data_IF_738021880733
#
_entry.id   IF_738021880733
#
_cell.length_a   1.000
_cell.length_b   1.000
_cell.length_c   1.000
_cell.angle_alpha   90.00
_cell.angle_beta   90.00
_cell.angle_gamma   90.00
#
_symmetry.space_group_name_H-M   'P 1'
#
loop_
_entity.id
_entity.type
_entity.pdbx_description
1 polymer ?
#
# COMPACT_ATOMS: atom_id res chain seq x y z
N UNK A 1 24.41 26.18 -12.26
CA UNK A 1 23.28 26.28 -12.27
C UNK A 1 22.71 24.97 -13.51
N UNK A 2 21.61 24.33 -13.72
CA UNK A 2 21.02 23.51 -14.66
C UNK A 2 21.26 22.55 -14.79
N UNK A 3 21.13 21.29 -13.99
CA UNK A 3 20.73 20.12 -13.92
C UNK A 3 19.96 19.63 -12.91
N UNK A 4 19.96 19.94 -11.96
CA UNK A 4 18.87 20.09 -10.62
C UNK A 4 17.74 20.91 -10.92
N UNK A 5 18.06 21.90 -11.69
CA UNK A 5 16.57 23.03 -11.47
C UNK A 5 15.58 21.58 -13.33
N UNK A 6 16.45 21.07 -13.79
CA UNK A 6 15.29 19.96 -14.65
C UNK A 6 14.57 19.15 -14.71
N UNK A 7 15.61 18.33 -13.42
CA UNK A 7 15.53 17.20 -12.75
C UNK A 7 13.94 17.25 -11.96
N UNK A 8 13.48 18.46 -10.83
CA UNK A 8 13.10 19.36 -10.39
C UNK A 8 11.75 19.43 -10.91
N UNK A 9 11.85 19.85 -12.29
CA UNK A 9 10.55 20.43 -13.25
C UNK A 9 10.03 18.93 -13.47
N UNK A 10 10.24 17.92 -13.46
CA UNK A 10 10.00 16.22 -13.88
C UNK A 10 9.17 15.82 -12.96
N UNK A 11 8.93 16.39 -11.58
CA UNK A 11 8.45 15.86 -10.60
C UNK A 11 7.50 17.01 -10.60
N UNK A 12 6.98 17.69 -10.67
CA UNK A 12 5.98 19.00 -10.28
C UNK A 12 4.92 18.41 -10.63
N UNK A 13 3.87 18.59 -10.14
CA UNK A 13 2.04 18.45 -10.66
C UNK A 13 1.63 19.26 -11.49
N UNK A 14 1.09 19.87 -12.17
CA UNK A 14 -0.09 20.02 -12.85
C UNK A 14 -1.56 19.72 -12.95
N UNK A 15 -2.08 20.51 -12.02
CA UNK A 15 -3.42 20.31 -11.37
C UNK A 15 -4.47 19.55 -12.97
N UNK A 16 -4.26 20.17 -13.69
CA UNK A 16 -4.90 19.64 -14.99
C UNK A 16 -4.85 18.32 -15.69
N UNK A 17 -3.51 17.91 -15.51
CA UNK A 17 -2.80 16.36 -16.06
C UNK A 17 -3.11 15.70 -14.76
N UNK A 18 -3.24 16.07 -13.49
CA UNK A 18 -3.93 15.39 -12.45
C UNK A 18 -5.06 14.89 -12.91
N UNK A 19 -6.00 15.65 -12.73
CA UNK A 19 -7.19 16.04 -13.31
C UNK A 19 -7.62 14.52 -14.69
N UNK A 20 -7.00 15.25 -15.50
CA UNK A 20 -7.21 13.90 -16.83
C UNK A 20 -6.58 12.53 -16.54
N UNK A 21 -5.69 12.44 -15.65
CA UNK A 21 -5.10 11.01 -15.49
C UNK A 21 -6.23 10.23 -14.17
N UNK A 22 -6.65 11.30 -13.29
CA UNK A 22 -7.37 10.70 -12.44
C UNK A 22 -8.77 9.99 -12.84
N UNK A 23 -9.64 11.17 -13.94
CA UNK A 23 -10.25 10.41 -14.90
C UNK A 23 -10.46 9.32 -15.82
N UNK A 24 -9.09 8.95 -15.71
CA UNK A 24 -8.52 8.26 -16.78
C UNK A 24 -8.35 6.35 -16.02
N UNK A 25 -7.84 6.95 -15.03
CA UNK A 25 -7.64 5.55 -14.17
C UNK A 25 -9.31 5.23 -13.55
N UNK A 26 -9.91 6.00 -12.74
CA UNK A 26 -11.25 5.62 -13.05
C UNK A 26 -12.19 4.72 -13.89
N UNK A 27 -12.15 5.60 -15.15
CA UNK A 27 -12.87 4.51 -16.25
C UNK A 27 -12.48 3.57 -15.71
N UNK A 28 -10.67 3.50 -16.29
CA UNK A 28 -9.81 1.80 -16.35
C UNK A 28 -10.41 1.07 -15.19
N UNK A 29 -10.23 1.83 -13.76
CA UNK A 29 -10.50 1.01 -12.86
C UNK A 29 -12.28 0.48 -12.95
N UNK A 30 -13.18 0.90 -12.98
CA UNK A 30 -14.44 0.71 -12.94
C UNK A 30 -14.88 -0.46 -14.17
N UNK A 31 -14.65 -0.14 -15.45
CA UNK A 31 -14.86 -0.88 -16.31
C UNK A 31 -13.84 -2.38 -16.26
N UNK A 32 -12.24 -2.20 -15.49
CA UNK A 32 -11.55 -3.51 -15.05
C UNK A 32 -12.44 -4.28 -13.89
N UNK A 33 -13.15 -3.71 -13.20
CA UNK A 33 -13.63 -4.65 -11.60
C UNK A 33 -13.98 -5.63 -11.81
N UNK A 34 -14.15 -6.42 -13.06
CA UNK A 34 -14.51 -8.26 -12.64
C UNK A 34 -12.70 -8.63 -12.72
N UNK A 35 -11.91 -8.02 -13.08
CA UNK A 35 -10.58 -8.27 -13.09
C UNK A 35 -10.03 -8.32 -11.71
N UNK A 36 -10.38 -7.23 -10.80
CA UNK A 36 -9.72 -7.19 -9.72
C UNK A 36 -10.29 -6.94 -8.65
N UNK A 37 -12.03 -7.18 -8.55
CA UNK A 37 -12.43 -6.70 -7.17
C UNK A 37 -12.67 -8.26 -7.21
N UNK A 38 -12.81 -9.05 -7.62
CA UNK A 38 -13.03 -10.61 -7.05
C UNK A 38 -12.48 -11.11 -6.13
N UNK A 39 -12.78 -11.58 -4.76
CA UNK A 39 -12.24 -12.07 -3.39
C UNK A 39 -11.81 -13.77 -3.64
N UNK A 40 -11.05 -14.12 -4.16
CA UNK A 40 -9.86 -15.39 -4.76
C UNK A 40 -10.68 -16.50 -3.86
N UNK A 41 -10.93 -16.47 -2.65
CA UNK A 41 -11.42 -17.57 -1.72
C UNK A 41 -13.09 -17.66 -1.85
N UNK A 42 -13.67 -16.77 -2.08
CA UNK A 42 -14.98 -16.83 -2.60
C UNK A 42 -15.44 -17.74 -3.57
N UNK A 43 -14.20 -18.28 -4.53
CA UNK A 43 -14.81 -18.53 -6.21
C UNK A 43 -14.40 -20.07 -6.03
N UNK A 44 -15.40 -21.10 -6.59
CA UNK A 44 -14.84 -22.07 -7.55
C UNK A 44 -14.10 -22.41 -8.76
N UNK A 45 -14.09 -20.98 -9.67
CA UNK A 45 -13.87 -21.54 -10.95
C UNK A 45 -13.26 -19.70 -11.34
N UNK A 46 -12.84 -19.33 -12.53
CA UNK A 46 -12.60 -18.38 -12.50
C UNK A 46 -14.01 -17.33 -13.14
N UNK A 47 -13.84 -15.82 -12.56
CA UNK A 47 -15.25 -15.29 -12.13
C UNK A 47 -15.44 -14.40 -13.10
N UNK A 48 -14.10 -14.53 -14.40
CA UNK A 48 -14.06 -13.63 -15.28
C UNK A 48 -13.95 -14.29 -16.22
N UNK A 49 -13.79 -15.55 -16.20
CA UNK A 49 -13.45 -16.52 -17.73
C UNK A 49 -13.87 -16.21 -18.89
N UNK A 50 -15.45 -16.06 -18.49
CA UNK A 50 -16.32 -15.56 -20.01
C UNK A 50 -16.04 -14.12 -20.82
N UNK A 51 -15.76 -13.32 -20.26
CA UNK A 51 -15.21 -12.13 -20.23
C UNK A 51 -14.04 -12.17 -20.76
N UNK A 52 -12.92 -13.00 -20.39
CA UNK A 52 -11.36 -12.84 -20.99
C UNK A 52 -10.83 -14.26 -21.00
N UNK A 53 -11.23 -14.78 -22.23
CA UNK A 53 -11.17 -16.20 -22.47
C UNK A 53 -10.18 -16.37 -22.31
N UNK A 54 -9.33 -15.65 -23.78
CA UNK A 54 -7.60 -15.67 -23.61
C UNK A 54 -6.73 -15.25 -22.66
N UNK A 55 -6.74 -14.58 -21.78
CA UNK A 55 -5.80 -14.41 -20.07
C UNK A 55 -6.67 -15.76 -19.09
N UNK A 56 -7.88 -16.31 -19.44
CA UNK A 56 -8.20 -17.65 -18.57
C UNK A 56 -7.47 -18.86 -19.07
N UNK A 57 -7.14 -18.89 -19.84
CA UNK A 57 -6.21 -19.70 -21.06
C UNK A 57 -5.25 -20.08 -20.21
N UNK A 58 -4.21 -18.28 -20.80
CA UNK A 58 -3.17 -18.40 -20.67
C UNK A 58 -2.99 -18.90 -19.01
N UNK A 59 -3.43 -18.40 -18.30
CA UNK A 59 -3.34 -18.44 -16.42
C UNK A 59 -3.52 -19.89 -16.30
N UNK A 60 -4.28 -20.56 -16.84
CA UNK A 60 -4.32 -22.00 -16.61
C UNK A 60 -3.30 -22.72 -17.11
N UNK A 61 -2.09 -22.55 -18.25
CA UNK A 61 -1.57 -23.12 -18.76
C UNK A 61 0.09 -22.89 -17.56
N UNK A 62 0.00 -21.74 -17.67
CA UNK A 62 1.11 -21.21 -16.40
C UNK A 62 1.54 -22.30 -15.50
N UNK A 63 2.53 -22.86 -14.99
CA UNK A 63 2.80 -23.77 -13.81
C UNK A 63 2.41 -22.37 -12.39
N UNK A 64 2.65 -23.23 -11.12
CA UNK A 64 2.86 -22.57 -10.42
C UNK A 64 4.12 -21.53 -10.22
N UNK A 65 4.72 -21.88 -10.16
CA UNK A 65 6.13 -22.12 -10.22
C UNK A 65 6.14 -19.98 -10.77
N UNK A 66 6.66 -20.44 -12.25
CA UNK A 66 5.87 -19.31 -13.11
C UNK A 66 4.89 -18.36 -12.72
N UNK A 67 3.78 -18.90 -12.53
CA UNK A 67 3.23 -17.51 -11.98
C UNK A 67 3.30 -16.54 -10.96
N UNK A 68 4.42 -17.76 -9.83
CA UNK A 68 4.72 -16.71 -8.50
C UNK A 68 5.55 -16.00 -9.09
N UNK A 69 7.18 -16.21 -9.85
CA UNK A 69 7.79 -15.51 -9.89
C UNK A 69 7.23 -14.48 -10.89
N UNK A 70 6.06 -14.67 -11.72
CA UNK A 70 5.49 -13.27 -12.50
C UNK A 70 4.86 -12.34 -11.37
N UNK A 71 4.44 -12.77 -10.23
CA UNK A 71 3.29 -12.17 -9.55
C UNK A 71 4.48 -11.33 -8.76
N UNK A 72 5.70 -11.04 -8.69
CA UNK A 72 6.86 -10.80 -7.58
C UNK A 72 7.49 -9.72 -8.65
N UNK A 73 7.41 -9.43 -10.06
CA UNK A 73 7.99 -8.29 -10.86
C UNK A 73 6.77 -8.09 -11.46
N UNK A 74 6.22 -6.87 -11.12
CA UNK A 74 4.62 -5.87 -12.00
C UNK A 74 5.19 -5.93 -13.44
N UNK A 75 6.67 -5.86 -13.70
CA UNK A 75 6.73 -5.50 -14.89
C UNK A 75 6.59 -7.07 -15.81
N UNK A 76 7.45 -7.64 -15.62
CA UNK A 76 7.21 -9.25 -16.05
C UNK A 76 5.61 -9.82 -16.31
N UNK A 77 5.24 -9.53 -15.17
CA UNK A 77 3.38 -9.82 -14.83
C UNK A 77 2.55 -8.89 -16.00
N UNK A 78 3.04 -7.38 -16.39
CA UNK A 78 2.29 -6.96 -17.27
C UNK A 78 2.74 -7.05 -18.78
N UNK A 79 3.94 -7.33 -19.09
CA UNK A 79 4.80 -7.93 -20.27
C UNK A 79 3.85 -9.78 -20.48
N UNK A 80 3.46 -9.99 -19.52
CA UNK A 80 3.26 -11.67 -19.83
C UNK A 80 1.88 -11.84 -19.83
N UNK A 81 1.07 -10.98 -19.53
CA UNK A 81 -0.31 -10.90 -19.44
C UNK A 81 -1.23 -10.09 -20.36
N UNK A 82 -0.16 -9.02 -20.91
CA UNK A 82 -1.14 -7.91 -21.48
C UNK A 82 -1.51 -8.31 -23.02
N UNK A 83 -0.87 -9.49 -23.76
CA UNK A 83 -1.39 -9.95 -25.16
C UNK A 83 -2.19 -10.65 -25.03
N UNK A 84 -2.82 -11.29 -23.87
CA UNK A 84 -4.19 -12.13 -23.86
C UNK A 84 -4.95 -11.56 -24.01
N UNK A 85 -5.20 -10.31 -22.59
CA UNK A 85 -5.98 -9.12 -22.40
C UNK A 85 -6.08 -8.13 -23.59
N UNK A 86 -5.02 -8.11 -24.18
CA UNK A 86 -5.19 -7.02 -25.42
C UNK A 86 -6.24 -7.62 -26.27
N UNK A 87 -5.91 -9.12 -26.47
CA UNK A 87 -6.68 -10.00 -27.64
C UNK A 87 -8.16 -9.75 -26.96
N UNK A 88 -8.62 -10.46 -25.75
CA UNK A 88 -10.32 -10.65 -25.05
C UNK A 88 -10.55 -9.01 -25.25
N UNK A 89 -9.69 -7.96 -25.30
CA UNK A 89 -10.55 -6.61 -25.68
C UNK A 89 -10.55 -6.19 -26.90
N UNK A 90 -9.87 -6.88 -28.03
CA UNK A 90 -10.20 -6.56 -29.56
C UNK A 90 -11.18 -7.71 -29.80
N UNK A 91 -11.59 -8.60 -29.01
CA UNK A 91 -12.55 -9.76 -29.53
C UNK A 91 -13.84 -9.68 -28.35
N UNK A 92 -14.20 -8.76 -28.45
CA UNK A 92 -15.10 -8.77 -27.16
C UNK A 92 -16.29 -9.68 -27.35
N UNK A 93 -16.45 -10.62 -26.74
CA UNK A 93 -17.18 -12.17 -26.84
C UNK A 93 -18.79 -11.47 -25.24
N UNK A 94 -19.38 -9.98 -26.29
CA UNK A 94 -20.66 -9.96 -25.71
C UNK A 94 -20.40 -9.16 -24.86
N UNK A 95 -19.57 -8.16 -24.47
CA UNK A 95 -19.55 -6.82 -24.05
C UNK A 95 -19.43 -5.99 -24.63
N UNK A 96 -20.50 -4.84 -24.46
CA UNK A 96 -20.54 -3.65 -24.87
C UNK A 96 -19.55 -2.74 -24.30
N UNK A 97 -18.23 -2.99 -25.16
CA UNK A 97 -17.02 -2.03 -24.58
C UNK A 97 -17.41 -0.98 -24.93
N UNK A 98 -17.73 -0.03 -24.68
CA UNK A 98 -17.67 1.21 -24.94
C UNK A 98 -17.13 1.63 -26.02
N UNK A 99 -17.10 2.57 -26.79
CA UNK A 99 -16.55 3.02 -28.11
C UNK A 99 -15.57 4.05 -27.39
N UNK A 100 -14.56 3.89 -26.29
CA UNK A 100 -13.65 5.00 -25.76
C UNK A 100 -12.77 3.86 -25.32
N UNK A 101 -11.33 4.31 -25.56
CA UNK A 101 -10.48 3.92 -25.33
C UNK A 101 -10.07 3.62 -23.73
N UNK A 102 -10.60 3.10 -22.86
CA UNK A 102 -10.78 3.25 -21.65
C UNK A 102 -9.19 2.41 -21.26
N UNK A 103 -8.91 1.57 -22.21
CA UNK A 103 -7.76 0.24 -21.54
C UNK A 103 -6.75 1.09 -22.37
N UNK A 104 -5.54 1.35 -21.77
CA UNK A 104 -4.48 1.83 -22.27
C UNK A 104 -3.27 1.33 -21.46
N UNK A 105 -2.05 0.26 -22.38
CA UNK A 105 -0.96 -0.08 -21.53
C UNK A 105 -0.47 0.84 -21.16
N UNK A 106 -0.24 1.93 -21.46
CA UNK A 106 0.43 3.08 -20.69
C UNK A 106 0.01 3.69 -19.45
N UNK A 107 -1.51 3.32 -18.77
CA UNK A 107 -1.85 3.33 -17.87
C UNK A 107 -1.23 1.91 -16.49
N UNK A 108 -0.57 1.02 -17.27
CA UNK A 108 -0.16 0.44 -15.97
C UNK A 108 0.73 0.00 -16.54
N UNK A 109 2.03 0.90 -17.21
CA UNK A 109 3.31 1.25 -17.01
C UNK A 109 3.82 1.99 -15.83
N UNK A 110 2.97 2.69 -15.42
CA UNK A 110 3.55 4.03 -14.51
C UNK A 110 4.54 3.43 -13.60
N UNK A 111 5.83 4.56 -13.30
CA UNK A 111 6.56 4.37 -12.65
C UNK A 111 6.53 6.35 -12.00
N UNK A 112 7.37 6.11 -10.15
CA UNK A 112 7.39 7.12 -10.01
C UNK A 112 8.49 7.29 -10.36
N UNK A 113 9.17 8.72 -10.99
CA UNK A 113 10.22 9.41 -11.06
C UNK A 113 10.87 9.33 -9.55
N UNK A 114 11.96 8.51 -9.42
CA UNK A 114 12.92 9.25 -8.26
C UNK A 114 13.25 10.70 -8.40
N UNK A 115 13.30 10.73 -6.55
CA UNK A 115 13.94 12.31 -6.01
C UNK A 115 15.07 12.04 -6.48
N UNK A 116 15.78 13.33 -6.81
CA UNK A 116 17.25 13.36 -6.53
C UNK A 116 17.98 12.51 -5.93
N UNK A 117 19.25 12.24 -5.98
CA UNK A 117 20.05 12.20 -4.98
C UNK A 117 20.82 12.71 -4.80
N UNK A 118 20.74 12.88 -3.18
CA UNK A 118 21.38 13.79 -2.48
C UNK A 118 22.81 13.50 -2.60
N UNK A 119 24.10 14.38 -3.05
CA UNK A 119 25.07 14.07 -2.90
C UNK A 119 25.68 14.77 -1.40
N UNK A 120 26.41 13.80 -0.93
CA UNK A 120 26.70 14.03 0.45
C UNK A 120 26.18 13.18 1.73
N UNK A 121 26.99 12.93 2.94
CA UNK A 121 26.26 12.23 3.79
C UNK A 121 25.46 13.40 4.58
N UNK A 122 24.26 12.59 5.20
CA UNK A 122 23.70 13.24 5.50
C UNK A 122 23.86 14.00 7.42
N UNK A 123 24.66 13.13 7.61
CA UNK A 123 25.53 13.43 8.87
C UNK A 123 26.49 12.51 8.47
N UNK A 124 27.94 12.70 9.76
CA UNK A 124 29.00 12.28 9.65
C UNK A 124 28.90 10.89 10.51
N UNK A 125 29.48 9.74 9.58
CA UNK A 125 29.04 8.33 9.90
C UNK A 125 29.61 8.06 11.32
N UNK A 126 29.77 8.30 12.15
CA UNK A 126 29.48 8.14 13.84
C UNK A 126 28.71 8.58 14.41
N UNK A 127 27.93 9.71 13.86
CA UNK A 127 26.68 10.10 14.93
C UNK A 127 25.63 9.21 13.56
N UNK A 128 25.52 8.94 12.56
CA UNK A 128 24.62 7.69 11.78
C UNK A 128 24.51 6.24 12.23
N UNK A 129 25.76 6.05 12.74
CA UNK A 129 25.68 4.87 13.75
C UNK A 129 25.11 4.28 15.03
N UNK A 130 25.48 5.90 16.06
CA UNK A 130 24.62 5.94 16.81
C UNK A 130 22.84 6.21 16.90
N UNK A 131 22.53 6.96 15.64
CA UNK A 131 20.88 7.18 15.48
C UNK A 131 20.56 5.70 15.16
N UNK A 132 21.00 4.78 14.18
CA UNK A 132 21.02 3.88 13.96
C UNK A 132 21.04 2.40 14.57
N UNK A 133 21.41 3.11 15.62
CA UNK A 133 21.04 1.35 16.50
C UNK A 133 20.01 0.97 17.09
N UNK A 134 19.64 0.06 17.03
CA UNK A 134 18.15 -0.58 17.53
C UNK A 134 17.29 -0.49 16.56
N UNK A 135 17.35 0.23 15.36
CA UNK A 135 16.58 0.01 14.06
C UNK A 135 16.88 -1.02 12.75
N UNK A 136 15.80 -1.57 12.46
CA UNK A 136 16.26 -3.10 11.41
C UNK A 136 16.61 -2.15 9.86
N UNK A 137 17.79 -2.52 9.59
CA UNK A 137 18.40 -1.96 8.43
C UNK A 137 17.01 -1.45 7.12
N UNK A 138 16.31 -2.07 6.83
CA UNK A 138 15.30 -1.51 5.48
C UNK A 138 14.53 -0.49 6.29
N UNK A 139 14.00 -0.09 7.30
CA UNK A 139 13.22 1.15 8.05
C UNK A 139 14.84 1.96 8.05
N UNK A 140 15.92 1.87 8.72
CA UNK A 140 16.40 2.65 8.88
C UNK A 140 16.95 3.76 7.30
N UNK A 141 17.32 2.85 6.44
CA UNK A 141 16.82 2.66 4.43
C UNK A 141 15.78 4.12 4.43
N UNK A 142 14.80 3.45 4.92
CA UNK A 142 13.21 4.61 4.66
C UNK A 142 13.53 5.86 5.17
N UNK A 143 14.21 5.85 6.75
CA UNK A 143 14.35 7.09 7.81
C UNK A 143 14.93 8.04 6.95
N UNK A 144 16.51 6.89 6.43
CA UNK A 144 17.51 8.37 6.14
C UNK A 144 17.25 8.69 4.57
N UNK A 145 16.87 8.23 4.18
CA UNK A 145 16.16 8.62 2.72
C UNK A 145 14.92 9.86 2.75
N UNK A 146 14.34 9.86 3.48
CA UNK A 146 13.31 10.52 3.83
C UNK A 146 13.66 11.52 4.37
N UNK A 147 14.48 11.73 5.44
CA UNK A 147 15.17 13.02 6.14
C UNK A 147 16.01 13.53 5.50
N UNK A 148 17.03 13.07 4.59
CA UNK A 148 17.96 13.39 3.39
C UNK A 148 16.73 14.82 2.54
N UNK A 149 15.85 14.21 1.79
CA UNK A 149 15.06 14.81 1.04
C UNK A 149 14.39 16.20 1.38
N UNK A 150 13.69 15.81 3.39
CA UNK A 150 13.35 16.98 3.80
C UNK A 150 14.94 18.11 4.12
N UNK A 151 15.63 17.39 4.20
CA UNK A 151 17.06 18.42 4.94
C UNK A 151 17.24 18.89 3.15
N UNK A 152 17.10 18.70 1.98
CA UNK A 152 17.92 19.23 1.01
C UNK A 152 17.37 20.56 0.56
N UNK A 153 16.58 20.96 0.54
CA UNK A 153 15.79 22.13 0.52
C UNK A 153 15.94 23.10 1.98
N UNK A 154 17.13 24.28 1.76
CA UNK A 154 17.19 25.43 2.62
C UNK A 154 15.69 25.58 3.36
N UNK A 155 15.67 25.39 4.65
CA UNK A 155 14.41 25.85 5.29
C UNK A 155 14.46 25.53 6.68
N UNK A 156 14.08 26.97 7.50
CA UNK A 156 14.31 26.80 8.91
C UNK A 156 12.81 26.89 9.51
N UNK A 157 11.71 26.56 9.07
CA UNK A 157 10.21 26.26 9.28
C UNK A 157 10.70 25.23 10.66
N UNK A 158 9.85 25.15 12.12
CA UNK A 158 9.79 24.40 12.88
C UNK A 158 9.26 22.96 12.00
N UNK A 159 9.95 21.56 12.96
CA UNK A 159 9.36 20.43 12.20
C UNK A 159 8.05 20.04 13.23
N UNK A 160 7.28 19.41 12.36
CA UNK A 160 6.50 18.39 12.93
C UNK A 160 6.00 17.08 12.55
N UNK A 161 6.90 16.11 12.97
CA UNK A 161 6.62 14.88 13.14
C UNK A 161 5.24 14.13 13.59
N UNK A 162 4.13 13.67 12.39
CA UNK A 162 3.25 12.91 12.47
C UNK A 162 3.25 11.80 12.83
N UNK A 163 2.96 11.10 13.67
CA UNK A 163 3.11 9.58 14.09
C UNK A 163 4.09 9.23 14.72
N UNK A 164 4.95 9.69 15.44
CA UNK A 164 6.25 9.77 15.31
C UNK A 164 6.91 8.13 16.19
N UNK A 165 5.88 7.75 16.69
CA UNK A 165 6.61 6.16 17.65
C UNK A 165 7.51 6.68 18.27
N UNK A 166 8.66 6.00 18.35
CA UNK A 166 9.97 6.52 19.21
C UNK A 166 10.80 7.56 18.49
N UNK A 167 9.83 8.22 17.69
CA UNK A 167 11.12 9.35 16.68
C UNK A 167 11.70 9.23 16.79
N UNK A 168 12.62 8.15 15.55
CA UNK A 168 13.75 8.16 14.86
C UNK A 168 13.91 8.81 13.88
N UNK A 169 13.19 9.20 13.04
CA UNK A 169 12.75 10.17 11.93
C UNK A 169 13.04 11.90 12.51
N UNK A 170 12.25 12.40 13.49
CA UNK A 170 12.62 13.22 14.39
C UNK A 170 13.93 13.59 14.89
N UNK A 171 14.65 12.81 15.53
CA UNK A 171 15.97 12.66 15.91
C UNK A 171 16.86 12.84 14.73
N UNK A 172 16.70 12.44 13.21
CA UNK A 172 17.52 12.18 12.26
C UNK A 172 17.36 13.91 11.77
N UNK A 173 16.34 14.33 12.05
CA UNK A 173 16.06 15.54 11.25
C UNK A 173 16.40 16.09 11.71
N UNK A 174 16.10 16.49 13.28
CA UNK A 174 16.93 17.46 14.16
C UNK A 174 18.75 17.59 14.28
N UNK A 175 19.18 16.18 14.00
CA UNK A 175 20.31 15.88 13.75
C UNK A 175 21.55 16.69 13.14
N UNK A 176 20.20 16.05 11.50
CA UNK A 176 20.76 16.64 10.40
C UNK A 176 20.51 18.00 9.59
N UNK A 177 19.40 19.03 10.14
CA UNK A 177 19.32 20.22 10.03
C UNK A 177 19.28 20.99 10.98
N UNK A 178 19.47 21.02 12.31
CA UNK A 178 19.81 21.51 13.58
C UNK A 178 17.90 22.55 13.76
N UNK A 179 17.29 21.85 13.07
CA UNK A 179 15.64 22.57 13.20
C UNK A 179 15.39 21.82 14.76
N UNK A 180 14.17 22.64 15.09
CA UNK A 180 13.08 22.06 16.12
C UNK A 180 12.51 21.07 15.49
N UNK A 181 11.96 19.92 16.15
CA UNK A 181 11.13 18.80 15.80
C UNK A 181 10.02 18.82 17.15
N UNK A 182 8.94 18.77 16.81
CA UNK A 182 7.45 18.31 17.55
C UNK A 182 7.52 17.22 16.97
N UNK A 183 7.39 16.35 17.85
CA UNK A 183 7.09 14.90 17.90
C UNK A 183 5.54 14.45 17.64
N UNK A 184 4.51 14.47 17.59
CA UNK A 184 3.42 13.76 17.69
C UNK A 184 3.11 12.53 18.06
N UNK A 185 2.48 11.71 19.19
CA UNK A 185 2.49 10.02 19.31
C UNK A 185 1.50 10.36 20.43
N UNK A 186 0.62 8.75 20.63
CA UNK A 186 -0.40 8.89 21.16
C UNK A 186 -0.17 7.94 22.49
N UNK A 187 0.71 7.01 22.23
CA UNK A 187 1.28 6.55 23.55
C UNK A 187 2.14 7.12 23.91
N UNK A 188 1.76 7.15 25.65
CA UNK A 188 2.75 8.52 26.49
C UNK A 188 3.56 7.73 26.68
N UNK A 189 3.85 6.17 26.53
CA UNK A 189 4.96 5.51 27.26
C UNK A 189 6.25 5.78 26.06
N UNK A 190 5.57 5.63 25.05
CA UNK A 190 6.97 6.16 23.48
C UNK A 190 7.12 7.78 23.65
N UNK A 191 6.17 8.43 23.77
CA UNK A 191 6.71 9.83 24.23
C UNK A 191 7.42 10.08 25.14
N UNK A 192 7.85 9.66 26.54
CA UNK A 192 8.58 9.64 27.10
C UNK A 192 10.09 8.91 27.18
N UNK A 193 9.99 7.44 26.22
CA UNK A 193 11.54 7.33 25.65
C UNK A 193 11.95 7.39 24.66
N UNK A 194 11.27 8.74 23.85
CA UNK A 194 11.50 9.52 22.90
C UNK A 194 12.37 10.41 23.58
N UNK A 195 11.72 11.36 24.36
CA UNK A 195 12.10 12.84 24.99
C UNK A 195 13.27 12.32 25.78
N UNK A 196 13.33 10.91 26.20
CA UNK A 196 14.67 10.89 27.17
C UNK A 196 16.44 10.41 26.07
N UNK A 197 15.58 9.64 24.85
CA UNK A 197 16.35 9.81 24.11
C UNK A 197 17.10 10.81 23.12
N UNK A 198 16.09 11.67 23.25
CA UNK A 198 16.52 13.29 22.47
C UNK A 198 17.23 13.63 23.20
N UNK A 199 16.96 13.78 24.54
CA UNK A 199 17.66 14.90 25.50
C UNK A 199 19.57 14.05 26.08
N UNK A 200 19.22 12.72 25.60
CA UNK A 200 20.46 11.91 26.08
C UNK A 200 22.01 12.42 25.10
N UNK A 201 20.85 12.92 23.76
CA UNK A 201 21.95 13.31 22.47
C UNK A 201 22.07 14.86 21.97
N UNK A 202 21.15 15.31 23.18
CA UNK A 202 21.69 16.95 23.31
C UNK A 202 20.90 17.65 21.78
N UNK A 203 19.51 16.85 21.08
CA UNK A 203 18.64 17.13 19.76
C UNK A 203 17.11 17.75 20.97
N UNK A 204 16.89 18.77 19.93
CA UNK A 204 15.63 19.85 20.12
C UNK A 204 14.54 19.01 19.24
N UNK A 205 14.14 17.93 19.99
CA UNK A 205 12.97 17.21 19.69
C UNK A 205 13.14 17.28 20.75
N UNK A 206 10.70 17.62 20.67
CA UNK A 206 9.89 17.72 21.78
C UNK A 206 9.14 17.09 21.64
N UNK A 207 8.28 16.26 22.63
CA UNK A 207 7.45 15.15 21.80
C UNK A 207 5.91 15.94 22.40
N UNK A 208 4.71 15.46 22.21
CA UNK A 208 3.24 15.50 22.19
C UNK A 208 2.71 14.45 22.05
N UNK A 209 2.16 14.04 23.84
CA UNK A 209 1.41 12.98 23.60
C UNK A 209 -0.52 13.48 23.43
N UNK A 210 -0.79 12.90 21.74
CA UNK A 210 -2.06 13.53 21.51
C UNK A 210 -2.67 12.30 20.54
N UNK A 211 -3.92 12.40 20.12
CA UNK A 211 -4.29 11.53 19.58
C UNK A 211 -4.27 12.51 18.01
N UNK A 212 -3.73 11.43 16.74
CA UNK A 212 -3.46 12.54 15.92
C UNK A 212 -4.96 12.58 15.17
N UNK A 213 -6.69 11.79 15.71
CA UNK A 213 -7.54 11.81 15.04
C UNK A 213 -8.36 13.32 15.89
N UNK A 214 -7.77 13.49 17.00
CA UNK A 214 -8.70 13.79 18.01
C UNK A 214 -8.93 15.61 17.59
N UNK A 215 -10.10 16.35 17.53
CA UNK A 215 -10.41 17.31 17.06
C UNK A 215 -9.58 18.89 17.81
N UNK A 216 -9.60 18.88 18.86
CA UNK A 216 -9.28 19.82 19.52
C UNK A 216 -7.27 20.00 19.67
N UNK A 217 -6.39 19.51 19.50
CA UNK A 217 -4.85 19.51 19.77
C UNK A 217 -4.49 20.09 18.50
N UNK A 218 -4.71 21.65 18.37
CA UNK A 218 -4.29 22.32 17.37
C UNK A 218 -2.03 22.34 17.14
N UNK A 219 -1.71 21.12 16.77
CA UNK A 219 -0.30 21.19 16.88
C UNK A 219 0.09 21.65 15.52
N UNK A 220 -0.88 21.76 14.89
CA UNK A 220 -0.48 22.65 13.20
C UNK A 220 -0.75 23.60 13.08
N UNK A 221 0.43 24.33 12.70
CA UNK A 221 0.55 25.76 12.49
C UNK A 221 0.63 26.10 10.87
N UNK A 222 1.10 27.46 10.90
CA UNK A 222 0.74 27.87 9.02
C UNK A 222 2.51 28.27 9.25
N UNK A 223 3.07 28.25 10.24
CA UNK A 223 4.83 28.71 9.74
C UNK A 223 5.36 27.12 10.29
N UNK A 224 5.01 26.28 9.49
CA UNK A 224 5.58 24.57 10.18
C UNK A 224 5.71 24.11 8.82
N UNK A 225 6.41 22.90 8.98
CA UNK A 225 6.92 21.85 7.87
C UNK A 225 6.24 20.58 8.53
N UNK A 226 5.14 19.98 8.10
CA UNK A 226 4.66 18.38 8.65
C UNK A 226 5.04 17.21 7.91
N UNK A 227 6.09 16.72 8.29
CA UNK A 227 6.44 15.48 8.11
C UNK A 227 6.01 14.25 8.50
N UNK A 228 5.61 13.31 7.55
CA UNK A 228 5.03 11.96 8.09
C UNK A 228 5.61 10.69 6.91
N UNK A 229 6.51 9.83 7.49
CA UNK A 229 6.68 8.72 6.50
C UNK A 229 5.43 7.50 7.10
N UNK A 230 4.84 7.33 8.03
CA UNK A 230 4.78 6.07 8.38
C UNK A 230 3.21 6.30 8.98
N UNK A 231 2.73 7.77 8.24
CA UNK A 231 1.13 7.39 8.96
C UNK A 231 0.19 7.33 8.13
N UNK A 232 -0.19 5.57 8.85
CA UNK A 232 -0.54 4.76 7.64
C UNK A 232 -1.80 4.86 8.07
N UNK A 233 -2.77 5.13 6.34
CA UNK A 233 -4.17 4.69 6.20
C UNK A 233 -4.80 6.61 6.68
N UNK A 234 -5.57 6.49 7.66
CA UNK A 234 -6.93 7.78 7.84
C UNK A 234 -5.55 8.61 8.75
N UNK A 235 -4.54 8.01 9.16
CA UNK A 235 -4.01 9.31 9.84
C UNK A 235 -3.06 10.12 8.77
N UNK A 236 -2.62 10.13 7.71
CA UNK A 236 -1.88 10.57 6.42
C UNK A 236 -3.26 11.75 6.24
N UNK A 237 -3.77 11.29 5.85
CA UNK A 237 -5.29 11.90 5.09
C UNK A 237 -5.95 13.14 6.42
N UNK A 238 -5.64 12.68 7.89
CA UNK A 238 -5.93 13.77 8.74
C UNK A 238 -5.11 14.63 8.83
N UNK A 239 -3.55 14.62 8.43
CA UNK A 239 -2.90 14.98 8.26
C UNK A 239 -2.65 16.16 7.53
N UNK A 240 -3.32 15.79 6.12
CA UNK A 240 -3.00 16.77 4.94
C UNK A 240 -4.38 17.32 5.15
N UNK A 241 -5.81 17.26 5.58
CA UNK A 241 -6.62 18.18 5.74
C UNK A 241 -6.76 18.76 6.94
N UNK A 242 -6.00 18.56 7.70
CA UNK A 242 -5.74 19.42 9.30
C UNK A 242 -4.41 20.85 8.63
N UNK A 243 -3.43 20.16 8.01
CA UNK A 243 -2.49 20.93 7.14
C UNK A 243 -2.76 22.16 6.53
N UNK A 244 -3.93 21.62 5.43
CA UNK A 244 -4.52 22.89 4.80
C UNK A 244 -5.36 23.06 5.66
N UNK A 245 -6.51 23.22 6.27
CA UNK A 245 -6.74 23.99 7.15
C UNK A 245 -6.03 25.00 7.94
N UNK A 246 -4.52 24.52 8.40
CA UNK A 246 -4.25 25.63 9.41
C UNK A 246 -3.64 25.92 8.39
N UNK A 247 -3.41 26.06 7.21
CA UNK A 247 -2.04 26.59 6.09
C UNK A 247 -1.29 26.39 6.28
N UNK A 248 -0.93 25.32 6.78
CA UNK A 248 0.90 25.17 6.88
C UNK A 248 1.77 24.84 5.62
N UNK A 249 2.69 25.89 5.86
CA UNK A 249 3.45 26.05 4.61
C UNK A 249 4.19 24.65 3.74
N UNK A 250 4.65 24.29 4.44
CA UNK A 250 4.95 22.91 4.00
C UNK A 250 4.66 21.51 4.48
N UNK A 251 5.12 20.05 3.36
CA UNK A 251 4.06 19.07 4.20
C UNK A 251 5.64 18.09 3.02
N UNK A 252 5.92 17.10 3.69
CA UNK A 252 6.76 15.95 3.01
C UNK A 252 5.65 14.51 3.50
N UNK A 253 4.98 13.82 2.72
CA UNK A 253 4.35 12.74 3.46
C UNK A 253 4.02 11.55 2.15
N UNK A 254 4.76 10.70 3.16
CA UNK A 254 5.14 9.15 2.53
C UNK A 254 3.46 8.47 2.65
N UNK A 255 2.28 8.43 1.83
CA UNK A 255 1.07 7.66 1.84
C UNK A 255 1.56 5.81 2.36
N UNK A 256 1.17 5.56 3.45
CA UNK A 256 1.35 4.34 3.23
C UNK A 256 -0.13 3.27 3.76
N UNK A 257 -0.28 2.27 3.44
CA UNK A 257 -1.72 0.96 4.24
C UNK A 257 -2.60 2.04 4.19
N UNK A 258 -3.35 2.10 2.96
CA UNK A 258 -4.35 2.73 2.05
C UNK A 258 -5.55 2.02 2.89
N UNK A 259 -5.71 1.03 3.28
CA UNK A 259 -6.81 -0.36 3.85
C UNK A 259 -6.90 0.33 4.84
N UNK A 260 -6.02 0.99 5.62
CA UNK A 260 -6.13 1.17 7.16
C UNK A 260 -7.05 3.00 7.27
N UNK A 261 -8.17 2.95 6.73
CA UNK A 261 -9.29 3.66 6.78
C UNK A 261 -10.89 2.94 7.69
N UNK A 262 -11.12 3.46 8.43
CA UNK A 262 -11.62 3.34 9.50
C UNK A 262 -13.54 2.90 8.76
N UNK A 263 -13.67 3.70 8.08
CA UNK A 263 -14.82 3.37 6.91
C UNK A 263 -14.55 1.61 5.88
N UNK A 264 -13.59 1.26 6.11
CA UNK A 264 -13.41 0.65 4.66
C UNK A 264 -13.01 0.28 2.95
N UNK A 265 -13.86 2.01 3.19
CA UNK A 265 -14.29 1.77 1.85
C UNK A 265 -13.31 3.44 1.84
N UNK A 266 -12.59 3.62 -0.09
CA UNK A 266 -11.95 4.89 0.19
C UNK A 266 -13.06 5.93 -0.39
N UNK A 267 -13.28 6.93 0.68
CA UNK A 267 -13.86 8.55 0.62
C UNK A 267 -12.38 9.41 -0.34
N UNK A 268 -12.35 9.54 -1.12
CA UNK A 268 -11.44 10.51 -2.28
C UNK A 268 -11.85 12.05 -1.22
N UNK A 269 -10.67 12.39 -0.94
CA UNK A 269 -10.33 13.66 -0.76
C UNK A 269 -10.15 14.95 -1.79
N UNK A 270 -9.92 14.91 -2.99
CA UNK A 270 -10.38 15.69 -3.43
C UNK A 270 -11.52 16.50 -4.10
N UNK A 271 -11.48 17.29 -4.27
CA UNK A 271 -13.07 17.87 -5.47
C UNK A 271 -12.91 17.06 -6.80
N UNK A 272 -11.44 17.07 -7.38
CA UNK A 272 -11.51 16.01 -8.83
C UNK A 272 -11.84 14.87 -8.47
N UNK A 273 -11.70 13.81 -7.69
CA UNK A 273 -11.63 12.30 -7.86
C UNK A 273 -13.27 12.48 -7.05
N UNK A 274 -13.49 13.04 -5.89
CA UNK A 274 -14.96 13.00 -5.68
C UNK A 274 -16.17 13.12 -6.73
N UNK A 275 -15.76 13.96 -7.60
CA UNK A 275 -16.78 14.23 -9.10
C UNK A 275 -16.74 12.81 -9.51
N UNK A 276 -15.54 11.90 -9.48
CA UNK A 276 -15.74 10.70 -10.92
C UNK A 276 -17.03 9.61 -10.06
N UNK A 277 -16.88 9.98 -8.80
CA UNK A 277 -18.52 8.71 -7.88
C UNK A 277 -17.56 7.77 -8.18
N UNK A 278 -16.00 7.23 -8.37
CA UNK A 278 -15.63 6.07 -8.41
C UNK A 278 -15.21 5.23 -7.02
N UNK A 279 -15.98 4.37 -6.22
CA UNK A 279 -15.84 3.88 -5.45
C UNK A 279 -14.17 2.71 -5.16
N UNK A 280 -13.86 2.52 -4.22
CA UNK A 280 -12.63 1.41 -4.07
C UNK A 280 -12.91 0.95 -2.86
N UNK A 281 -13.38 -0.43 -2.55
CA UNK A 281 -13.81 -1.00 -1.24
C UNK A 281 -12.01 -1.25 -0.30
N UNK A 282 -12.76 -2.30 0.81
CA UNK A 282 -11.20 -2.44 1.99
C UNK A 282 -10.27 -3.59 0.93
N UNK A 283 -10.93 -4.58 0.14
CA UNK A 283 -10.08 -5.26 -0.72
C UNK A 283 -9.13 -4.70 -1.62
N UNK A 284 -9.95 -3.64 -2.49
CA UNK A 284 -9.20 -2.91 -3.55
C UNK A 284 -8.37 -2.01 -2.65
N UNK A 285 -8.10 -1.78 -1.62
CA UNK A 285 -7.49 -1.13 -1.25
C UNK A 285 -6.46 -1.22 -0.56
N UNK A 286 -6.45 -2.66 -0.38
CA UNK A 286 -5.18 -3.71 -0.04
C UNK A 286 -4.32 -3.61 -1.46
N UNK A 287 -4.93 -4.52 -2.52
CA UNK A 287 -4.10 -4.34 -3.68
C UNK A 287 -2.65 -4.01 -3.65
N UNK A 288 -2.87 -2.49 -3.54
CA UNK A 288 -1.18 -2.44 -3.87
C UNK A 288 -0.36 -2.51 -2.25
N UNK A 289 -0.43 -3.04 -1.96
CA UNK A 289 0.31 -4.19 -0.57
C UNK A 289 0.33 -5.00 -0.32
N UNK A 290 -0.38 -5.71 -2.12
CA UNK A 290 0.06 -7.57 -1.87
C UNK A 290 1.17 -7.64 -2.62
N UNK A 291 2.62 -6.84 -2.54
CA UNK A 291 3.51 -7.06 -3.11
C UNK A 291 4.43 -8.57 -2.30
N UNK A 292 4.93 -9.22 -3.13
CA UNK A 292 5.40 -10.44 -2.12
C UNK A 292 6.66 -10.29 -2.16
N UNK A 293 7.01 -9.67 -0.80
CA UNK A 293 8.50 -10.18 -0.77
C UNK A 293 9.42 -11.40 -0.67
N UNK A 294 10.65 -11.26 -1.14
CA UNK A 294 11.33 -12.60 -1.19
C UNK A 294 11.00 -12.72 0.47
N UNK A 295 10.76 -13.99 0.39
CA UNK A 295 10.13 -15.48 1.17
C UNK A 295 11.48 -16.53 1.23
N UNK A 296 11.96 -16.87 2.06
CA UNK A 296 12.75 -18.28 1.93
C UNK A 296 11.46 -19.08 1.57
N UNK A 297 12.48 -20.27 1.05
CA UNK A 297 11.45 -21.98 0.10
C UNK A 297 10.30 -22.10 1.76
N UNK A 298 11.03 -21.91 3.08
CA UNK A 298 10.31 -22.31 3.93
C UNK A 298 9.41 -21.63 4.66
N UNK A 299 9.26 -20.09 4.33
CA UNK A 299 8.05 -19.39 4.45
C UNK A 299 7.01 -19.39 3.39
N UNK A 300 7.60 -19.81 2.37
CA UNK A 300 6.82 -19.90 1.19
C UNK A 300 6.04 -21.01 1.14
N UNK A 301 6.76 -22.40 1.42
CA UNK A 301 6.25 -23.52 1.72
C UNK A 301 5.05 -23.79 2.61
N UNK A 302 5.10 -22.83 3.90
CA UNK A 302 4.04 -22.92 5.26
C UNK A 302 3.50 -21.61 4.71
N UNK A 303 3.18 -20.59 4.12
CA UNK A 303 2.10 -19.97 3.10
C UNK A 303 1.10 -20.74 2.29
N UNK A 304 1.71 -21.58 1.76
CA UNK A 304 1.23 -22.57 0.41
C UNK A 304 0.48 -23.83 1.40
N UNK A 305 0.90 -24.26 2.53
CA UNK A 305 0.44 -25.06 3.36
C UNK A 305 -0.65 -24.40 3.96
N UNK A 306 -1.12 -23.26 4.42
CA UNK A 306 -1.91 -22.69 5.09
C UNK A 306 -3.04 -22.01 4.38
N UNK A 307 -2.95 -21.72 2.83
CA UNK A 307 -3.80 -21.30 1.62
C UNK A 307 -4.71 -22.58 1.65
N UNK A 308 -3.91 -23.80 1.16
CA UNK A 308 -5.01 -24.84 0.63
C UNK A 308 -5.35 -25.35 1.70
N UNK A 309 -4.70 -25.22 3.26
CA UNK A 309 -5.52 -26.23 4.32
C UNK A 309 -6.91 -25.21 4.41
N UNK A 310 -6.70 -23.93 4.71
CA UNK A 310 -7.68 -22.96 4.81
C UNK A 310 -9.00 -23.25 3.76
N UNK A 311 -8.40 -23.42 2.43
CA UNK A 311 -9.49 -23.61 1.03
C UNK A 311 -10.14 -24.74 1.18
N UNK A 312 -9.52 -25.67 2.14
CA UNK A 312 -9.78 -27.84 2.23
C UNK A 312 -10.91 -27.22 3.06
N UNK A 313 -10.42 -26.52 4.23
CA UNK A 313 -11.53 -26.51 5.04
C UNK A 313 -12.69 -25.56 5.17
N UNK A 314 -12.53 -24.61 3.97
CA UNK A 314 -14.02 -23.97 3.34
C UNK A 314 -14.85 -24.97 2.37
N UNK A 315 -14.28 -25.77 1.59
CA UNK A 315 -14.97 -26.49 0.92
C UNK A 315 -15.65 -27.39 1.51
N UNK A 316 -14.73 -27.86 3.05
CA UNK A 316 -15.46 -28.77 4.10
C UNK A 316 -17.15 -28.30 4.58
N UNK A 317 -16.43 -26.80 4.93
CA UNK A 317 -17.57 -25.97 5.75
C UNK A 317 -19.11 -25.54 5.37
N UNK A 318 -18.56 -25.84 3.30
CA UNK A 318 -19.93 -25.30 3.00
C UNK A 318 -20.40 -26.77 2.64
N UNK A 319 -20.24 -28.19 2.77
CA UNK A 319 -20.48 -29.22 2.95
C UNK A 319 -21.32 -29.13 3.70
N UNK A 320 -20.42 -28.70 4.96
CA UNK A 320 -21.32 -29.57 6.60
C UNK A 320 -22.42 -28.52 6.38
N UNK A 321 -22.57 -27.67 5.63
CA UNK A 321 -23.72 -26.39 6.21
C UNK A 321 -24.78 -26.38 5.07
N UNK A 322 -24.17 -27.11 4.04
CA UNK A 322 -25.09 -27.07 2.52
C UNK A 322 -25.13 -25.72 2.34
N UNK A 323 -24.32 -24.60 2.44
CA UNK A 323 -23.92 -23.33 1.77
C UNK A 323 -22.90 -22.91 1.07
N UNK A 324 -22.90 -22.39 -0.09
CA UNK A 324 -22.30 -21.81 -0.71
C UNK A 324 -21.77 -20.49 -0.08
N UNK A 325 -21.08 -20.52 0.42
CA UNK A 325 -20.63 -19.04 1.22
C UNK A 325 -19.22 -19.75 1.96
N UNK A 326 -18.40 -18.86 2.08
CA UNK A 326 -17.26 -18.57 2.20
C UNK A 326 -17.13 -18.55 3.62
N UNK A 327 -16.65 -18.72 4.51
CA UNK A 327 -16.23 -18.58 5.53
C UNK A 327 -15.23 -19.02 6.77
N UNK A 328 -14.64 -17.01 6.61
CA UNK A 328 -13.37 -16.96 7.20
C UNK A 328 -12.95 -17.24 8.44
N UNK A 329 -11.60 -18.21 8.32
CA UNK A 329 -10.95 -18.08 9.64
C UNK A 329 -10.46 -16.75 9.93
N UNK A 330 -9.92 -16.86 11.17
CA UNK A 330 -9.38 -15.82 12.07
C UNK A 330 -7.99 -16.10 11.36
N UNK A 331 -6.34 -15.34 11.83
CA UNK A 331 -5.17 -15.45 11.80
C UNK A 331 -5.13 -16.78 12.64
N UNK A 332 -4.09 -17.57 11.46
CA UNK A 332 -3.93 -18.73 11.87
C UNK A 332 -2.56 -18.69 12.34
N UNK A 333 -1.99 -19.57 13.39
CA UNK A 333 -0.95 -19.80 14.00
C UNK A 333 0.10 -20.38 13.71
N UNK A 334 1.05 -20.49 13.60
CA UNK A 334 2.09 -21.76 12.81
C UNK A 334 2.22 -23.29 14.15
N UNK A 335 1.24 -22.85 15.50
CA UNK A 335 1.06 -24.71 15.84
C UNK A 335 -0.15 -25.04 15.47
N UNK A 336 -0.75 -24.53 14.74
CA UNK A 336 -2.05 -25.09 13.80
C UNK A 336 -2.05 -25.80 12.47
N UNK A 337 -0.08 -24.77 12.05
CA UNK A 337 -0.12 -25.75 10.58
C UNK A 337 0.93 -26.76 11.34
N UNK A 338 1.72 -26.68 12.10
CA UNK A 338 2.58 -27.88 12.43
C UNK A 338 1.55 -29.19 12.62
N UNK A 339 0.33 -29.01 12.35
CA UNK A 339 -0.41 -31.09 12.75
C UNK A 339 -0.93 -31.56 11.67
N UNK A 340 -1.50 -32.18 11.64
CA UNK A 340 -2.57 -32.88 10.36
C UNK A 340 -3.79 -32.20 9.99
N UNK A 341 -4.02 -32.53 8.43
CA UNK A 341 -4.85 -31.90 8.13
C UNK A 341 -6.36 -31.82 8.73
N UNK A 342 -6.59 -32.98 9.31
CA UNK A 342 -7.84 -33.17 10.22
C UNK A 342 -7.66 -32.19 11.74
N UNK A 343 -6.72 -31.96 12.35
CA UNK A 343 -6.39 -31.37 13.33
C UNK A 343 -6.98 -29.60 12.71
N UNK A 344 -6.21 -29.84 11.76
CA UNK A 344 -6.68 -27.89 11.52
C UNK A 344 -8.20 -27.84 11.01
N UNK A 345 -8.63 -28.82 10.60
CA UNK A 345 -10.13 -28.82 10.43
C UNK A 345 -10.87 -28.98 11.45
N UNK A 346 -10.76 -30.08 12.84
CA UNK A 346 -11.31 -30.01 14.28
C UNK A 346 -10.95 -28.44 14.61
N UNK A 347 -9.69 -28.04 14.52
CA UNK A 347 -9.66 -26.37 15.31
C UNK A 347 -10.69 -25.50 14.29
N UNK A 348 -10.19 -25.91 13.10
CA UNK A 348 -11.52 -24.77 12.09
C UNK A 348 -12.96 -24.59 12.69
N UNK A 349 -13.11 -26.32 12.78
CA UNK A 349 -14.87 -26.42 13.33
C UNK A 349 -14.83 -25.96 14.82
N UNK A 350 -14.13 -26.30 15.75
CA UNK A 350 -14.45 -25.73 16.89
C UNK A 350 -14.25 -24.19 17.10
N UNK A 351 -13.74 -23.55 16.25
CA UNK A 351 -13.63 -22.33 15.95
C UNK A 351 -14.95 -21.53 15.34
N UNK A 352 -15.32 -22.19 14.39
CA UNK A 352 -16.82 -21.62 13.66
C UNK A 352 -17.92 -22.51 14.10
N UNK A 353 -18.22 -22.93 15.58
CA UNK A 353 -19.10 -23.81 15.85
C UNK A 353 -19.77 -24.71 14.62
N UNK A 354 -19.00 -25.50 14.24
CA UNK A 354 -19.40 -26.94 13.23
C UNK A 354 -18.49 -28.22 13.96
N UNK A 355 -20.34 -28.60 13.65
CA UNK A 355 -19.78 -30.14 14.53
C UNK A 355 -19.38 -31.05 12.96
N UNK A 356 -18.10 -31.73 13.68
CA UNK A 356 -17.41 -32.49 12.79
C UNK A 356 -18.05 -33.93 12.91
N UNK A 357 -18.55 -34.53 11.63
CA UNK A 357 -18.34 -36.05 11.74
C UNK A 357 -17.18 -36.90 11.96
N UNK A 358 -17.22 -37.75 13.29
CA UNK A 358 -16.17 -38.87 13.48
C UNK A 358 -15.85 -39.65 12.05
N UNK A 359 -16.52 -39.82 11.16
CA UNK A 359 -16.07 -41.44 10.20
C UNK A 359 -16.12 -39.95 8.45
N UNK A 360 -16.06 -38.67 8.70
CA UNK A 360 -16.21 -37.98 7.72
C UNK A 360 -14.78 -38.19 6.78
N UNK A 361 -14.95 -38.18 5.43
CA UNK A 361 -13.55 -38.60 4.98
C UNK A 361 -12.39 -36.95 4.86
N UNK A 362 -11.71 -36.99 5.48
CA UNK A 362 -10.89 -35.25 4.90
C UNK A 362 -10.20 -35.34 3.77
N UNK A 363 -9.38 -36.16 3.20
CA UNK A 363 -8.86 -36.32 2.14
C UNK A 363 -9.46 -35.68 0.72
N UNK A 364 -10.48 -36.05 0.32
CA UNK A 364 -11.19 -35.45 -0.43
C UNK A 364 -11.38 -33.72 -0.47
N UNK A 365 -11.37 -33.12 1.02
CA UNK A 365 -11.32 -31.61 1.21
C UNK A 365 -9.69 -31.49 1.03
N UNK A 366 -8.85 -32.31 1.31
CA UNK A 366 -7.60 -31.71 1.25
C UNK A 366 -7.29 -31.38 -0.03
N UNK A 367 -7.46 -31.97 -0.65
CA UNK A 367 -7.22 -32.14 -2.28
C UNK A 367 -7.92 -31.37 -3.33
N UNK A 368 -9.22 -31.07 -2.68
CA UNK A 368 -9.51 -30.04 -3.07
C UNK A 368 -9.27 -28.55 -2.58
N UNK A 369 -8.22 -28.54 -1.60
CA UNK A 369 -7.58 -27.50 -0.93
C UNK A 369 -6.28 -27.21 -1.90
N UNK A 370 -6.57 -27.94 -2.22
CA UNK A 370 -4.65 -27.95 -2.97
C UNK A 370 -4.77 -27.51 -4.83
N UNK A 371 -6.51 -28.23 -5.03
CA UNK A 371 -6.98 -27.67 -6.45
C UNK A 371 -7.57 -26.33 -6.18
N UNK A 372 -8.48 -25.68 -5.43
CA UNK A 372 -8.67 -23.94 -4.84
C UNK A 372 -7.64 -23.40 -4.63
N UNK A 373 -6.38 -23.30 -4.09
CA UNK A 373 -5.04 -22.44 -3.88
C UNK A 373 -4.49 -22.46 -5.46
N UNK A 374 -4.45 -23.15 -6.29
CA UNK A 374 -4.40 -23.50 -8.08
C UNK A 374 -5.07 -22.05 -8.61
N UNK A 375 -6.51 -22.41 -8.50
CA UNK A 375 -7.67 -21.07 -8.68
C UNK A 375 -7.26 -19.81 -7.86
N UNK A 376 -7.06 -19.98 -6.77
CA UNK A 376 -7.13 -18.50 -5.73
C UNK A 376 -5.96 -17.61 -6.61
N UNK A 377 -4.52 -18.48 -6.85
CA UNK A 377 -3.50 -17.89 -7.54
C UNK A 377 -3.69 -17.27 -9.03
N UNK A 378 -4.57 -17.82 -9.70
CA UNK A 378 -4.82 -17.44 -10.95
C UNK A 378 -6.00 -15.92 -11.21
N UNK A 379 -6.54 -16.09 -9.92
CA UNK A 379 -7.34 -14.93 -9.81
C UNK A 379 -6.77 -14.02 -9.09
N UNK A 380 -5.75 -13.81 -7.96
CA UNK A 380 -5.11 -12.95 -7.68
C UNK A 380 -3.99 -12.51 -8.36
N UNK A 381 -3.87 -12.95 -9.41
CA UNK A 381 -2.50 -12.96 -10.24
C UNK A 381 -2.84 -11.92 -11.39
N UNK A 382 -4.48 -11.84 -11.81
CA UNK A 382 -4.86 -10.91 -12.48
C UNK A 382 -5.25 -9.92 -11.97
N UNK A 383 -5.62 -9.68 -10.77
CA UNK A 383 -6.28 -8.74 -9.41
C UNK A 383 -4.78 -8.05 -9.95
N UNK A 384 -3.39 -8.53 -9.39
CA UNK A 384 -2.34 -7.87 -9.14
C UNK A 384 -1.93 -7.10 -10.42
N UNK A 385 -1.94 -7.28 -11.67
CA UNK A 385 -2.05 -6.54 -12.59
C UNK A 385 -2.78 -4.88 -12.17
N UNK A 386 -3.39 -4.73 -11.14
CA UNK A 386 -3.81 -3.57 -10.80
C UNK A 386 -3.02 -2.84 -9.87
N UNK A 387 -2.43 -3.08 -8.98
CA UNK A 387 -1.12 -2.74 -7.94
C UNK A 387 -1.18 -1.25 -8.30
N UNK A 388 -0.09 -1.29 -9.31
CA UNK A 388 0.30 0.16 -10.11
C UNK A 388 -1.08 1.01 -10.05
N UNK A 389 -1.85 0.74 -10.73
CA UNK A 389 -2.94 1.71 -11.46
C UNK A 389 -3.75 2.17 -9.78
N UNK A 390 -4.16 1.33 -9.02
CA UNK A 390 -4.95 1.80 -8.34
C UNK A 390 -4.15 2.99 -7.13
N UNK A 391 -2.54 2.07 -6.63
CA UNK A 391 -1.94 2.77 -6.05
C UNK A 391 -1.64 4.53 -6.59
N UNK A 392 -1.60 4.74 -8.04
CA UNK A 392 -2.03 5.37 -8.72
C UNK A 392 -2.70 7.07 -8.46
N UNK A 393 -3.68 6.24 -9.03
CA UNK A 393 -4.78 6.81 -8.16
C UNK A 393 -5.16 7.05 -6.71
N UNK A 394 -4.84 6.70 -5.66
CA UNK A 394 -5.00 6.85 -4.44
C UNK A 394 -3.66 8.00 -4.57
N UNK A 395 -2.73 8.06 -4.75
CA UNK A 395 -1.76 9.29 -5.16
C UNK A 395 -2.14 10.35 -5.73
N UNK A 396 -2.65 10.25 -6.75
CA UNK A 396 -3.38 11.37 -7.17
C UNK A 396 -4.61 12.02 -7.08
N UNK A 397 -5.22 11.11 -5.70
CA UNK A 397 -6.81 12.18 -5.21
C UNK A 397 -6.01 13.07 -4.16
N UNK A 398 -4.67 12.74 -3.35
CA UNK A 398 -3.84 13.31 -2.50
C UNK A 398 -2.82 14.37 -3.17
N UNK A 399 -2.54 14.31 -4.24
CA UNK A 399 -1.72 15.43 -4.84
C UNK A 399 -3.20 16.23 -5.02
N UNK A 400 -4.22 15.79 -6.09
CA UNK A 400 -5.05 17.04 -6.40
C UNK A 400 -5.43 17.40 -5.14
N UNK A 401 -6.21 17.04 -4.14
CA UNK A 401 -6.55 17.91 -2.28
C UNK A 401 -5.49 18.71 -2.85
N UNK A 402 -4.13 18.57 -2.56
CA UNK A 402 -3.50 19.61 -2.02
C UNK A 402 -3.08 20.97 -3.30
N UNK A 403 -3.19 20.78 -4.93
CA UNK A 403 -3.11 21.30 -5.63
C UNK A 403 -4.26 22.55 -5.44
N UNK A 404 -5.66 21.77 -5.31
CA UNK A 404 -6.89 22.33 -5.57
C UNK A 404 -6.76 23.27 -4.24
N UNK A 405 -5.70 22.87 -3.20
CA UNK A 405 -5.82 23.77 -2.16
C UNK A 405 -4.58 24.62 -1.91
N UNK A 406 -4.40 25.07 -2.91
CA UNK A 406 -3.45 26.08 -3.17
C UNK A 406 -1.50 25.76 -3.32
N UNK A 407 -1.44 24.43 -3.43
CA UNK A 407 -0.01 23.71 -2.86
C UNK A 407 0.56 23.83 -4.10
N UNK A 408 1.93 24.07 -4.33
CA UNK A 408 2.48 23.51 -5.44
C UNK A 408 3.41 22.04 -4.68
N UNK A 409 3.29 20.92 -5.86
CA UNK A 409 3.29 19.44 -5.47
C UNK A 409 3.80 18.73 -6.23
N UNK A 410 4.92 18.22 -5.34
CA UNK A 410 5.98 17.21 -5.92
C UNK A 410 5.62 15.51 -6.08
N UNK A 411 5.60 15.16 -6.48
CA UNK A 411 5.46 13.37 -6.29
C UNK A 411 6.25 12.58 -6.82
N UNK A 412 6.87 11.73 -6.56
CA UNK A 412 8.69 10.77 -6.64
C UNK A 412 8.68 9.94 -5.96
N UNK A 413 9.50 8.86 -6.02
CA UNK A 413 10.71 7.91 -5.30
C UNK A 413 11.19 8.08 -4.88
N UNK A 414 10.78 8.07 -3.44
CA UNK A 414 12.46 8.65 -2.60
C UNK A 414 13.55 7.48 -1.78
N UNK A 415 12.87 6.23 -2.25
CA UNK A 415 14.28 5.16 -2.15
C UNK A 415 14.01 4.28 -3.56
N UNK A 416 15.02 3.31 -2.99
CA UNK A 416 15.11 1.96 -4.61
C UNK A 416 13.60 1.17 -4.25
N UNK A 417 13.46 1.12 -4.98
CA UNK A 417 11.90 -0.10 -4.63
C UNK A 417 12.19 -1.19 -3.98
N UNK A 418 13.07 -1.77 -3.78
CA UNK A 418 13.56 -2.95 -3.09
C UNK A 418 13.95 -2.96 -1.59
N UNK A 419 13.63 -1.57 -0.94
CA UNK A 419 13.78 -0.94 0.12
C UNK A 419 12.53 -1.45 0.65
N UNK A 420 11.44 -0.82 0.06
CA UNK A 420 9.73 -0.50 -0.11
C UNK A 420 9.32 -0.26 -1.17
N UNK A 421 8.13 -1.46 -1.19
CA UNK A 421 7.09 -1.19 -2.32
C UNK A 421 6.46 0.46 -2.32
N UNK A 422 6.14 0.48 -1.15
CA UNK A 422 5.48 1.74 -0.31
C UNK A 422 6.63 2.90 -0.45
N UNK A 423 6.57 3.31 -1.81
CA UNK A 423 7.95 4.08 -2.18
C UNK A 423 7.27 5.72 -2.63
N UNK A 424 6.60 5.66 -2.58
CA UNK A 424 6.18 7.35 -2.92
C UNK A 424 6.55 8.58 -1.84
N UNK A 425 7.03 9.67 -2.39
CA UNK A 425 6.97 10.76 -1.46
C UNK A 425 6.07 12.19 -2.15
N UNK A 426 5.14 12.52 -1.38
CA UNK A 426 4.53 13.62 -1.62
C UNK A 426 5.03 15.20 -0.74
N UNK A 427 5.59 15.80 -1.47
CA UNK A 427 6.37 17.12 -1.44
C UNK A 427 5.16 18.68 -1.32
N UNK A 428 4.89 19.10 -0.97
CA UNK A 428 4.01 19.92 -0.98
C UNK A 428 4.43 21.57 -0.53
N UNK A 429 4.34 22.18 -1.02
CA UNK A 429 4.39 23.79 -0.97
C UNK A 429 3.46 24.96 -0.75
N UNK A 430 3.00 25.63 0.19
CA UNK A 430 1.58 26.73 -0.07
C UNK A 430 1.82 27.54 -0.68
N UNK A 431 1.75 27.80 -1.61
CA UNK A 431 1.67 29.43 -2.94
C UNK A 431 1.61 30.67 -1.55
N UNK A 432 2.17 31.44 -1.72
CA UNK A 432 2.51 32.63 -0.67
C UNK A 432 1.43 33.63 -1.49
#
# INVERSE_FOLDING_TARGET
MNNQSQEGLRLECELAEVRGTLSRLAALLTEAAPLWTPRSFEWRELPWQAQFPHLAELLWRLDDDTLEALDADQEQLLESLWPSLAQDLDEPQGIAVTNSPVWDKALFTWRLTPYPETKGELLPRQQEVHLSAGIKGRKWQQISRFASLVAMEPCELPLLEWCAGKGHLGRLLTAATGREVLSLEWQAQLCVAGEEEARRRGLKQHFVCADAFAAREDVLQSHQHGVALHACGELHLNLMRRAVGAGTQRLSISPCCYHLIPSGDLEPISQSAKALHFRLDRHGLQLPLNHSVIANAKARADRMQEVSWRLGFDSLQRHLRSTDEYLPLPSVRQSQLSGSFEDFCRWGAEVKGLTLPDELPLEPFRLEGLQRRRLTARIDVAAHLFRPVIERFLLLDRVAFLLESGYRVRLGAFCEQQVTPRNALIQAVRRG
#
